data_IF_768438976303
#
_entry.id   IF_768438976303
#
_cell.length_a   1.000
_cell.length_b   1.000
_cell.length_c   1.000
_cell.angle_alpha   90.00
_cell.angle_beta   90.00
_cell.angle_gamma   90.00
#
_symmetry.space_group_name_H-M   'P 1'
#
loop_
_entity.id
_entity.type
_entity.pdbx_description
1 polymer ?
#
# COMPACT_ATOMS: atom_id res chain seq x y z
N UNK A 1 -4.02 15.70 0.02
CA UNK A 1 -2.73 14.85 0.64
C UNK A 1 -1.64 15.98 1.07
N UNK A 2 -1.22 16.91 -0.01
CA UNK A 2 -0.24 17.65 0.13
C UNK A 2 0.28 18.33 1.37
N UNK A 3 -1.15 19.20 1.54
CA UNK A 3 -1.37 19.92 3.06
C UNK A 3 -0.88 19.45 4.60
N UNK A 4 -1.47 17.38 4.46
CA UNK A 4 -0.69 16.69 5.28
C UNK A 4 0.10 16.88 5.81
N UNK A 5 1.26 16.25 4.07
CA UNK A 5 2.20 15.86 4.34
C UNK A 5 3.25 17.15 4.69
N UNK A 6 2.59 18.03 4.36
CA UNK A 6 3.69 19.49 4.92
C UNK A 6 3.38 19.55 6.20
N UNK A 7 2.46 19.71 6.92
CA UNK A 7 1.83 19.55 7.83
C UNK A 7 2.74 18.68 9.13
N UNK A 8 3.16 17.39 8.58
CA UNK A 8 3.83 16.26 9.33
C UNK A 8 5.33 16.20 9.25
N UNK A 9 5.64 17.39 8.15
CA UNK A 9 7.23 17.69 7.89
C UNK A 9 7.71 19.02 8.60
N UNK A 10 6.59 19.87 9.20
CA UNK A 10 6.36 21.15 9.94
C UNK A 10 6.60 20.98 11.08
N UNK A 11 5.53 19.57 11.54
CA UNK A 11 6.16 18.63 13.06
C UNK A 11 6.78 18.02 13.33
N UNK A 12 8.15 18.18 12.34
CA UNK A 12 9.05 16.74 12.63
C UNK A 12 8.58 14.94 12.95
N UNK A 13 7.30 15.04 12.46
CA UNK A 13 6.99 13.80 11.92
C UNK A 13 7.69 13.23 10.90
N UNK A 14 7.58 13.50 10.19
CA UNK A 14 8.33 13.14 8.72
C UNK A 14 10.26 14.17 8.73
N UNK A 15 10.39 13.09 8.41
CA UNK A 15 12.52 14.08 8.26
C UNK A 15 12.12 14.58 6.82
N UNK A 16 12.43 15.57 7.05
CA UNK A 16 12.82 16.69 5.74
C UNK A 16 14.35 16.14 5.15
N UNK A 17 14.90 15.59 5.17
CA UNK A 17 16.55 15.20 5.48
C UNK A 17 16.62 13.60 5.80
N UNK A 18 15.81 12.78 5.52
CA UNK A 18 16.33 12.01 5.66
C UNK A 18 17.80 11.05 5.96
N UNK A 19 18.44 10.04 6.52
CA UNK A 19 19.68 9.56 6.88
C UNK A 19 19.15 7.94 6.71
N UNK A 20 18.91 7.87 5.09
CA UNK A 20 18.43 6.39 5.16
C UNK A 20 19.78 5.15 4.91
N UNK A 21 19.24 4.27 5.68
CA UNK A 21 20.64 3.06 6.18
C UNK A 21 19.87 1.88 5.00
N UNK A 22 21.12 1.37 5.06
CA UNK A 22 21.12 -0.16 4.71
C UNK A 22 21.33 -1.00 5.86
N UNK A 23 20.57 -1.40 6.01
CA UNK A 23 21.02 -2.41 7.14
C UNK A 23 21.39 -4.16 7.19
N UNK A 24 20.81 -4.35 6.03
CA UNK A 24 20.67 -5.68 5.69
C UNK A 24 20.93 -5.90 3.85
N UNK A 25 21.85 -6.58 3.34
CA UNK A 25 21.78 -6.68 1.74
C UNK A 25 22.88 -7.93 1.27
N UNK A 26 21.73 -8.39 -0.02
CA UNK A 26 22.41 -9.66 -0.51
C UNK A 26 22.46 -8.96 -1.56
N UNK A 27 22.84 -9.94 -2.65
CA UNK A 27 22.26 -9.80 -4.14
C UNK A 27 20.76 -9.49 -4.44
N UNK A 28 19.95 -10.32 -4.10
CA UNK A 28 18.75 -10.03 -4.20
C UNK A 28 17.75 -9.72 -3.28
N UNK A 29 18.31 -8.92 -2.25
CA UNK A 29 17.33 -8.75 -0.99
C UNK A 29 17.98 -7.20 -0.30
N UNK A 30 17.33 -6.70 0.05
CA UNK A 30 17.74 -5.20 1.01
C UNK A 30 16.40 -4.52 2.49
N UNK A 31 17.12 -4.46 3.27
CA UNK A 31 16.55 -4.38 4.42
C UNK A 31 17.38 -2.72 4.39
N UNK A 32 16.00 -1.28 4.45
CA UNK A 32 16.54 -0.21 5.01
C UNK A 32 15.78 0.18 5.64
N UNK A 33 16.37 1.27 6.57
CA UNK A 33 15.81 2.31 7.36
C UNK A 33 15.61 3.41 6.57
N UNK A 34 14.15 3.93 6.40
CA UNK A 34 14.10 5.26 6.02
C UNK A 34 14.15 6.49 6.62
N UNK A 35 14.58 6.22 7.90
CA UNK A 35 14.64 7.53 8.68
C UNK A 35 13.06 8.66 8.88
N UNK A 36 11.98 8.23 8.94
CA UNK A 36 10.65 8.81 8.85
C UNK A 36 11.04 9.34 7.30
N UNK A 37 11.56 8.52 5.91
CA UNK A 37 11.56 9.53 4.52
C UNK A 37 9.83 9.75 3.91
N UNK A 38 9.73 10.43 3.18
CA UNK A 38 8.86 10.67 2.93
C UNK A 38 9.10 9.83 1.11
N UNK A 39 8.23 9.08 0.50
CA UNK A 39 8.71 8.83 -0.96
C UNK A 39 9.97 8.02 -1.50
N UNK A 40 10.19 7.29 -0.84
CA UNK A 40 11.13 6.22 -0.61
C UNK A 40 11.45 5.72 -1.79
N UNK A 41 12.10 5.90 -2.65
CA UNK A 41 12.43 5.27 -4.31
C UNK A 41 13.28 3.50 -4.07
N UNK A 42 12.82 3.05 -3.12
CA UNK A 42 13.09 1.71 -3.29
C UNK A 42 13.30 1.04 -4.13
N UNK A 43 11.93 1.28 -4.72
CA UNK A 43 11.76 0.26 -5.89
C UNK A 43 13.18 0.48 -7.26
N UNK A 44 13.86 1.47 -7.23
CA UNK A 44 15.09 1.57 -8.30
C UNK A 44 15.71 0.58 -7.61
N UNK A 45 16.07 -0.02 -6.50
CA UNK A 45 16.98 -0.67 -6.18
C UNK A 45 16.54 -2.08 -6.14
N UNK A 46 15.04 -2.47 -5.83
CA UNK A 46 15.03 -3.76 -6.20
C UNK A 46 14.77 -3.99 -7.81
N UNK A 47 14.63 -2.87 -8.73
CA UNK A 47 14.69 -2.87 -10.10
C UNK A 47 16.09 -3.50 -10.29
N UNK A 48 17.26 -2.52 -9.64
CA UNK A 48 18.36 -2.62 -10.57
C UNK A 48 18.83 -4.62 -10.20
N UNK A 49 18.52 -4.77 -8.87
CA UNK A 49 18.39 -6.24 -7.91
C UNK A 49 17.89 -7.30 -8.92
N UNK A 50 16.69 -7.22 -9.48
CA UNK A 50 15.96 -8.00 -10.31
C UNK A 50 16.96 -8.01 -11.89
N UNK A 51 16.98 -6.90 -12.32
CA UNK A 51 17.87 -7.19 -13.56
C UNK A 51 19.13 -7.81 -13.66
N UNK A 52 19.98 -7.72 -12.66
CA UNK A 52 21.14 -8.46 -12.04
C UNK A 52 20.95 -10.19 -12.04
N UNK A 53 19.95 -10.31 -10.94
CA UNK A 53 19.90 -11.87 -10.57
C UNK A 53 18.41 -12.53 -11.03
N UNK A 54 17.29 -11.45 -11.58
CA UNK A 54 15.81 -12.15 -12.07
C UNK A 54 14.75 -11.58 -11.16
N UNK A 55 15.28 -11.37 -9.85
CA UNK A 55 14.84 -10.98 -8.71
C UNK A 55 15.17 -9.65 -7.86
N UNK A 56 14.24 -8.87 -7.50
CA UNK A 56 14.71 -8.38 -6.85
C UNK A 56 13.76 -7.72 -5.59
N UNK A 57 14.46 -7.59 -4.11
CA UNK A 57 13.27 -7.31 -2.90
C UNK A 57 13.80 -6.20 -1.94
N UNK A 58 12.90 -5.21 -1.88
CA UNK A 58 13.65 -4.37 -0.95
C UNK A 58 12.62 -3.82 0.18
N UNK A 59 12.93 -4.19 1.60
CA UNK A 59 12.09 -4.11 2.49
C UNK A 59 12.48 -2.76 2.97
N UNK A 60 11.92 -1.42 3.47
CA UNK A 60 11.46 -0.51 4.09
C UNK A 60 11.32 -0.51 5.43
N UNK A 61 11.91 -0.20 6.67
CA UNK A 61 11.32 0.07 7.90
C UNK A 61 11.58 1.97 8.26
N UNK A 62 10.58 2.24 9.27
CA UNK A 62 10.79 3.39 9.59
C UNK A 62 10.47 4.49 8.55
N UNK A 63 9.40 3.98 7.98
CA UNK A 63 9.09 4.92 7.06
C UNK A 63 7.98 5.87 7.01
N UNK A 64 7.95 7.05 6.32
CA UNK A 64 6.65 7.93 6.19
C UNK A 64 5.54 7.39 5.17
N UNK A 65 4.68 7.73 5.66
CA UNK A 65 3.49 7.80 4.28
C UNK A 65 3.99 7.50 2.73
N UNK A 66 3.93 6.12 2.13
CA UNK A 66 4.09 5.56 0.70
C UNK A 66 3.84 7.00 -0.83
N UNK A 67 2.98 7.25 -0.37
CA UNK A 67 1.90 8.10 -1.57
C UNK A 67 1.30 7.05 -2.12
N UNK A 68 1.22 7.12 -3.83
CA UNK A 68 0.39 6.09 -4.34
C UNK A 68 1.33 4.98 -4.46
N UNK A 69 0.85 3.45 -3.80
CA UNK A 69 1.34 2.54 -4.18
C UNK A 69 1.73 2.37 -5.81
N UNK A 70 0.60 2.51 -6.43
CA UNK A 70 1.20 1.70 -7.62
C UNK A 70 1.84 2.89 -8.49
N UNK A 71 2.43 4.12 -8.11
CA UNK A 71 3.38 4.45 -8.81
C UNK A 71 4.76 3.51 -8.14
N UNK A 72 4.71 3.53 -7.23
CA UNK A 72 5.96 2.47 -7.10
C UNK A 72 5.91 1.09 -8.05
N UNK A 73 4.66 0.36 -8.10
CA UNK A 73 5.01 -0.80 -8.69
C UNK A 73 5.11 -0.08 -10.46
N UNK A 74 5.02 0.65 -10.62
CA UNK A 74 5.08 1.48 -12.49
C UNK A 74 6.36 1.29 -12.47
N UNK A 75 7.36 2.19 -11.69
CA UNK A 75 8.46 2.48 -11.94
C UNK A 75 9.30 0.40 -12.25
N UNK A 76 8.43 -0.32 -12.02
CA UNK A 76 8.92 -1.39 -12.73
C UNK A 76 8.79 -1.92 -13.85
N UNK A 77 7.22 -1.62 -13.73
CA UNK A 77 6.84 -1.84 -15.37
C UNK A 77 7.54 -1.40 -16.29
N UNK A 78 7.64 0.37 -16.09
CA UNK A 78 8.28 1.14 -17.05
C UNK A 78 9.41 0.14 -17.81
N UNK A 79 10.23 -0.37 -16.61
CA UNK A 79 11.69 -1.00 -17.21
C UNK A 79 11.90 -2.58 -17.13
N UNK A 80 10.48 -3.12 -17.92
CA UNK A 80 10.19 -4.40 -18.26
C UNK A 80 10.61 -5.21 -16.91
N UNK A 81 10.32 -4.98 -15.94
CA UNK A 81 9.90 -6.13 -14.40
C UNK A 81 8.10 -5.69 -14.22
N UNK A 82 7.75 -7.01 -13.46
CA UNK A 82 6.63 -6.68 -13.22
C UNK A 82 7.21 -6.52 -11.30
N UNK A 83 6.08 -5.02 -11.33
CA UNK A 83 6.66 -4.18 -9.87
C UNK A 83 5.16 -5.12 -9.02
N UNK A 84 6.03 -5.21 -7.94
CA UNK A 84 4.84 -5.08 -6.90
C UNK A 84 5.22 -4.57 -5.57
N UNK A 85 4.05 -3.49 -4.83
CA UNK A 85 4.18 -2.68 -3.23
C UNK A 85 2.84 -2.86 -2.53
N UNK A 86 3.91 -2.71 -1.62
CA UNK A 86 2.64 -3.02 0.09
C UNK A 86 3.23 -1.94 0.75
N UNK A 87 2.08 -1.28 1.48
CA UNK A 87 2.96 -0.65 2.93
C UNK A 87 1.88 -0.92 4.28
N UNK A 88 2.17 -0.63 5.13
CA UNK A 88 1.69 -0.31 6.73
C UNK A 88 1.42 0.84 6.30
N UNK A 89 -0.11 1.30 7.12
CA UNK A 89 -0.40 2.47 7.62
C UNK A 89 0.63 3.00 8.94
N UNK A 90 1.01 4.43 8.77
CA UNK A 90 1.28 5.23 9.83
C UNK A 90 0.34 5.38 10.55
N UNK A 91 0.32 5.53 12.13
CA UNK A 91 -0.57 6.02 13.31
C UNK A 91 -1.63 4.87 13.36
N UNK A 92 -2.71 5.10 13.94
CA UNK A 92 -3.85 4.45 14.73
C UNK A 92 -4.18 3.69 13.40
N UNK A 93 -4.63 2.19 13.88
CA UNK A 93 -5.49 1.09 13.28
C UNK A 93 -6.68 1.83 12.97
N UNK A 94 -7.22 1.41 11.65
CA UNK A 94 -8.45 1.93 10.95
C UNK A 94 -9.59 0.78 10.34
N UNK A 95 -8.68 -0.21 10.29
CA UNK A 95 -9.66 -1.15 9.41
C UNK A 95 -9.95 -2.44 10.76
N UNK A 96 -10.83 -3.05 11.01
CA UNK A 96 -11.07 -4.16 11.28
C UNK A 96 -10.96 -5.43 10.88
N UNK A 97 -10.27 -6.61 11.54
CA UNK A 97 -10.14 -8.10 11.01
C UNK A 97 -11.78 -8.41 10.86
N UNK A 98 -12.03 -9.18 9.83
CA UNK A 98 -13.22 -9.29 9.05
C UNK A 98 -13.62 -10.31 10.63
N UNK A 99 -15.19 -10.38 11.06
CA UNK A 99 -16.04 -10.25 12.35
C UNK A 99 -15.29 -9.79 13.51
N UNK A 100 -14.46 -8.91 13.59
CA UNK A 100 -13.82 -8.43 14.95
C UNK A 100 -14.49 -6.95 14.86
N UNK A 101 -14.36 -6.13 16.15
CA UNK A 101 -15.13 -4.96 16.31
C UNK A 101 -13.99 -4.09 16.59
N UNK A 102 -12.67 -4.74 16.88
CA UNK A 102 -11.70 -3.56 17.19
C UNK A 102 -10.50 -3.64 16.07
N UNK A 103 -10.36 -2.38 15.47
CA UNK A 103 -9.32 -2.00 14.48
C UNK A 103 -7.55 -2.80 14.85
N UNK A 104 -7.13 -3.28 13.54
CA UNK A 104 -5.97 -3.54 13.86
C UNK A 104 -5.18 -3.34 12.45
N UNK A 105 -5.90 -3.00 11.33
CA UNK A 105 -5.46 -2.75 10.26
C UNK A 105 -5.15 -1.17 10.08
N UNK A 106 -3.84 -1.01 9.13
CA UNK A 106 -4.34 0.24 8.39
C UNK A 106 -5.24 0.20 7.51
N UNK A 107 -4.79 0.78 6.65
CA UNK A 107 -5.54 0.91 5.18
C UNK A 107 -5.28 -0.28 4.13
N UNK A 108 -3.54 -0.37 4.34
CA UNK A 108 -3.11 -1.23 3.79
C UNK A 108 -2.47 -1.52 2.58
N UNK A 109 -2.17 -0.53 1.49
CA UNK A 109 -2.53 -0.64 0.16
C UNK A 109 -1.37 -1.90 -0.35
N UNK A 110 -1.85 -2.26 -1.52
CA UNK A 110 -1.29 -3.24 -2.26
C UNK A 110 -2.09 -2.99 -3.94
N UNK A 111 -0.44 -2.93 -4.68
CA UNK A 111 -0.50 -2.35 -5.88
C UNK A 111 0.48 -3.54 -6.58
N UNK A 112 0.15 -4.27 -7.95
CA UNK A 112 1.05 -4.64 -9.10
C UNK A 112 1.24 -4.00 -10.35
N UNK A 113 2.13 -3.89 -11.12
CA UNK A 113 2.39 -3.29 -11.78
C UNK A 113 2.80 -4.38 -13.35
N UNK A 114 2.57 -4.63 -14.50
CA UNK A 114 3.42 -5.13 -15.28
C UNK A 114 3.51 -4.70 -16.53
N UNK A 115 4.41 -4.90 -17.71
CA UNK A 115 4.94 -4.36 -19.08
C UNK A 115 4.06 -4.58 -19.48
N UNK A 116 3.46 -3.96 -20.36
CA UNK A 116 3.01 -4.01 -21.94
C UNK A 116 3.68 -3.55 -23.13
N UNK A 117 3.06 -3.77 -24.23
CA UNK A 117 3.92 -3.56 -25.56
C UNK A 117 3.37 -2.45 -25.93
N UNK A 118 2.36 -2.13 -26.55
CA UNK A 118 1.55 -0.77 -27.31
C UNK A 118 0.65 -0.33 -26.04
N UNK A 119 -0.60 -1.35 -25.20
CA UNK A 119 -1.33 -1.13 -24.46
C UNK A 119 -0.56 -0.06 -23.34
N UNK A 120 -1.35 0.02 -22.64
CA UNK A 120 -0.62 1.01 -21.07
C UNK A 120 -0.39 -0.37 -20.27
N UNK A 121 0.58 0.05 -19.50
CA UNK A 121 0.96 -0.77 -18.45
C UNK A 121 0.07 -1.59 -17.88
N UNK A 122 -0.57 -2.53 -17.52
CA UNK A 122 -1.52 -2.93 -16.31
C UNK A 122 -0.59 -2.46 -14.73
N UNK A 123 -1.49 -1.66 -14.05
CA UNK A 123 -1.86 -1.43 -12.93
C UNK A 123 -2.97 -1.99 -12.24
N UNK A 124 -2.61 -2.75 -11.18
CA UNK A 124 -3.62 -2.64 -10.13
C UNK A 124 -2.94 -1.82 -8.85
N UNK A 125 -4.36 -1.12 -7.74
CA UNK A 125 -4.20 -0.23 -6.52
C UNK A 125 -5.05 0.22 -5.90
N UNK A 126 -4.85 -0.89 -4.84
CA UNK A 126 -6.22 -0.96 -3.85
C UNK A 126 -6.30 -0.92 -2.87
N UNK A 127 -6.81 -0.30 -1.62
CA UNK A 127 -6.71 -0.34 -0.19
C UNK A 127 -6.93 -1.59 0.35
N UNK A 128 -6.58 -2.27 1.49
CA UNK A 128 -7.25 -3.65 1.30
C UNK A 128 -8.82 -3.42 2.27
N UNK A 129 -8.87 -2.11 2.76
CA UNK A 129 -10.26 -1.76 3.51
C UNK A 129 -11.02 -1.09 2.07
N UNK A 130 -12.16 -1.25 2.55
CA UNK A 130 -13.31 -1.09 1.26
C UNK A 130 -13.47 0.01 0.91
N UNK A 131 -13.55 1.02 1.32
CA UNK A 131 -12.84 2.62 1.22
C UNK A 131 -11.78 2.93 1.78
N UNK A 132 -10.86 3.95 0.69
CA UNK A 132 -9.72 4.56 1.45
C UNK A 132 -9.93 5.92 2.31
N UNK A 133 -9.34 5.64 3.31
CA UNK A 133 -9.53 6.51 4.20
C UNK A 133 -9.40 8.37 4.08
N UNK A 134 -9.19 8.67 2.55
CA UNK A 134 -9.04 9.91 1.71
C UNK A 134 -10.55 10.11 1.02
N UNK A 135 -10.90 9.25 1.04
CA UNK A 135 -12.14 8.85 0.37
C UNK A 135 -13.42 9.38 1.38
N UNK A 136 -13.06 8.74 2.86
CA UNK A 136 -14.11 9.26 3.87
C UNK A 136 -13.81 11.02 4.14
N UNK A 137 -12.85 11.16 4.25
CA UNK A 137 -12.57 12.70 4.53
C UNK A 137 -13.64 13.30 2.78
N UNK A 138 -13.25 12.93 1.60
CA UNK A 138 -13.64 13.42 1.00
C UNK A 138 -15.11 13.59 0.65
N UNK A 139 -15.87 12.59 1.30
CA UNK A 139 -17.24 11.85 1.27
C UNK A 139 -18.12 13.34 2.31
N UNK A 140 -17.09 13.37 3.17
CA UNK A 140 -17.23 14.24 4.74
C UNK A 140 -17.29 15.70 3.79
N UNK A 141 -15.91 16.25 3.36
CA UNK A 141 -16.23 17.77 2.60
C UNK A 141 -17.91 17.30 1.50
N UNK A 142 -17.89 16.58 0.72
CA UNK A 142 -18.98 16.95 -0.31
C UNK A 142 -20.42 16.49 0.35
N UNK A 143 -20.37 16.49 1.65
CA UNK A 143 -21.55 15.40 2.42
C UNK A 143 -22.20 14.44 1.75
N UNK A 144 -21.40 13.76 0.82
CA UNK A 144 -21.98 12.23 0.15
C UNK A 144 -21.58 11.35 0.79
N UNK A 145 -23.04 10.19 0.26
CA UNK A 145 -22.64 8.76 1.30
C UNK A 145 -21.41 7.78 0.86
N UNK A 146 -20.96 7.45 1.83
CA UNK A 146 -19.93 6.11 1.81
C UNK A 146 -21.02 5.07 1.30
N UNK A 147 -19.77 4.22 0.11
CA UNK A 147 -20.26 3.09 -0.59
C UNK A 147 -20.81 2.12 0.93
N UNK A 148 -22.10 1.51 0.72
CA UNK A 148 -22.69 0.30 1.23
C UNK A 148 -21.70 -0.53 1.90
N UNK A 149 -21.65 -0.78 3.09
CA UNK A 149 -20.39 -1.60 4.07
C UNK A 149 -19.55 -1.74 4.09
N UNK A 150 -18.57 -0.07 4.30
CA UNK A 150 -17.71 0.27 4.23
C UNK A 150 -16.87 0.68 5.98
N UNK A 151 -17.94 1.04 6.74
CA UNK A 151 -18.20 1.26 8.04
C UNK A 151 -18.40 0.29 9.04
N UNK A 152 -17.85 0.02 10.24
CA UNK A 152 -18.13 -0.81 11.21
C UNK A 152 -18.26 0.07 12.51
N UNK A 153 -19.74 -0.35 13.32
CA UNK A 153 -19.57 0.62 13.95
C UNK A 153 -19.19 -0.04 15.60
N UNK A 154 -18.17 0.51 16.20
CA UNK A 154 -17.13 0.06 17.01
C UNK A 154 -17.52 -0.15 17.96
N UNK A 155 -18.87 -0.03 18.92
CA UNK A 155 -20.17 -0.34 19.86
C UNK A 155 -20.54 -1.83 18.98
N UNK A 156 -21.29 -1.61 18.31
CA UNK A 156 -21.80 -2.97 17.80
C UNK A 156 -21.01 -4.33 17.33
N UNK A 157 -19.80 -3.45 16.97
CA UNK A 157 -19.05 -4.96 15.97
C UNK A 157 -20.13 -5.25 14.77
N UNK A 158 -21.09 -3.95 14.11
CA UNK A 158 -22.03 -4.65 12.97
C UNK A 158 -21.35 -3.32 11.76
N UNK A 159 -21.34 -3.97 10.53
CA UNK A 159 -21.00 -3.68 9.41
C UNK A 159 -21.92 -2.78 8.61
N UNK A 160 -21.95 -1.68 8.59
CA UNK A 160 -23.27 -0.58 8.08
C UNK A 160 -23.56 -0.55 6.53
N UNK A 161 -24.96 -1.60 6.41
CA UNK A 161 -25.10 -1.50 4.88
C UNK A 161 -26.11 -0.53 4.41
N UNK A 162 -26.39 0.47 5.42
CA UNK A 162 -27.69 1.78 4.98
C UNK A 162 -26.74 3.03 4.49
N UNK A 163 -27.13 3.82 3.93
CA UNK A 163 -26.53 4.85 3.18
C UNK A 163 -25.89 5.85 4.62
N UNK A 164 -24.07 5.59 4.31
CA UNK A 164 -23.59 6.30 5.77
C UNK A 164 -23.39 7.87 5.21
N UNK A 165 -23.31 8.88 5.65
CA UNK A 165 -22.99 10.02 5.30
C UNK A 165 -22.10 10.41 6.72
N UNK A 166 -20.70 10.76 6.21
CA UNK A 166 -19.86 11.22 7.37
C UNK A 166 -19.93 12.62 7.98
N UNK A 167 -20.18 12.67 9.39
CA UNK A 167 -20.34 14.07 9.68
C UNK A 167 -19.15 15.06 10.23
N UNK A 168 -17.66 14.34 10.43
CA UNK A 168 -16.67 14.46 11.02
C UNK A 168 -15.53 14.16 9.88
N UNK A 169 -14.21 14.34 10.12
CA UNK A 169 -13.29 14.25 9.12
C UNK A 169 -13.18 12.29 9.81
N UNK A 170 -12.25 12.03 9.15
CA UNK A 170 -11.79 10.64 9.00
C UNK A 170 -11.27 10.39 10.77
N UNK A 171 -10.23 11.11 11.06
CA UNK A 171 -9.36 10.83 12.50
C UNK A 171 -10.56 11.04 13.80
N UNK A 172 -11.81 11.61 13.10
CA UNK A 172 -12.65 11.85 14.23
C UNK A 172 -13.85 10.83 14.31
N UNK A 173 -13.72 10.44 13.33
CA UNK A 173 -14.81 9.10 12.79
C UNK A 173 -14.51 7.90 13.59
N UNK A 174 -12.80 7.44 13.56
CA UNK A 174 -12.61 6.16 13.58
C UNK A 174 -12.47 6.20 15.57
N UNK A 175 -13.17 7.56 15.82
CA UNK A 175 -13.15 7.05 17.31
C UNK A 175 -14.17 6.10 17.65
N UNK A 176 -15.31 6.20 16.79
CA UNK A 176 -16.77 5.79 17.28
C UNK A 176 -17.23 4.15 15.99
N UNK A 177 -15.89 4.48 15.36
CA UNK A 177 -16.57 3.80 13.63
C UNK A 177 -15.19 2.90 13.01
N UNK A 178 -15.22 2.11 12.86
CA UNK A 178 -13.91 1.64 11.78
C UNK A 178 -14.38 1.30 10.38
N UNK A 179 -13.40 1.16 9.71
CA UNK A 179 -13.60 0.83 8.36
C UNK A 179 -13.41 -0.78 8.18
N UNK A 180 -14.48 -1.56 7.39
CA UNK A 180 -14.66 -2.70 7.10
C UNK A 180 -13.23 -2.89 5.80
N UNK A 181 -12.87 -4.19 5.87
CA UNK A 181 -12.04 -4.87 4.80
C UNK A 181 -12.73 -5.39 3.92
N UNK A 182 -12.27 -4.78 2.69
CA UNK A 182 -12.89 -5.40 1.52
C UNK A 182 -12.93 -6.91 1.33
N UNK A 183 -14.18 -7.54 0.59
CA UNK A 183 -14.71 -8.96 0.22
C UNK A 183 -14.49 -9.65 1.64
N UNK A 184 -14.56 -9.27 3.05
CA UNK A 184 -14.98 -9.72 4.29
C UNK A 184 -13.43 -9.94 4.80
N UNK A 185 -13.36 -11.59 5.08
CA UNK A 185 -12.31 -12.39 4.84
C UNK A 185 -11.25 -12.51 3.99
N UNK A 186 -11.26 -12.09 3.00
CA UNK A 186 -10.50 -11.93 2.01
C UNK A 186 -9.41 -10.71 2.11
N UNK A 187 -10.36 -9.64 2.70
CA UNK A 187 -9.21 -8.48 2.56
C UNK A 187 -8.87 -8.11 3.92
N UNK A 188 -9.47 -9.01 5.01
CA UNK A 188 -9.04 -9.32 6.24
C UNK A 188 -7.50 -9.91 5.98
N UNK A 189 -7.51 -11.17 5.31
CA UNK A 189 -6.25 -11.86 4.77
C UNK A 189 -5.25 -11.66 4.34
N UNK A 190 -5.31 -10.07 3.17
CA UNK A 190 -4.53 -9.39 2.77
C UNK A 190 -4.11 -8.44 3.81
N UNK A 191 -4.62 -7.70 4.53
CA UNK A 191 -4.22 -6.84 5.43
C UNK A 191 -3.16 -7.76 6.35
N UNK A 192 -3.45 -9.10 6.78
CA UNK A 192 -2.75 -9.87 7.14
C UNK A 192 -1.44 -10.18 6.81
N UNK A 193 -1.20 -10.24 5.33
CA UNK A 193 -0.14 -10.87 4.46
C UNK A 193 0.43 -9.28 4.61
N UNK A 194 -0.20 -8.56 4.04
CA UNK A 194 0.73 -7.08 4.27
C UNK A 194 1.88 -6.45 5.55
N UNK A 195 0.86 -7.33 6.75
CA UNK A 195 1.65 -6.99 8.00
C UNK A 195 2.93 -7.62 8.26
N UNK A 196 2.56 -8.75 7.97
CA UNK A 196 3.90 -9.66 7.44
C UNK A 196 4.50 -9.18 6.90
N UNK A 197 4.66 -9.12 5.63
CA UNK A 197 5.46 -8.63 4.50
C UNK A 197 6.24 -7.11 4.51
N UNK A 198 5.58 -6.55 5.24
CA UNK A 198 6.08 -5.27 5.53
C UNK A 198 6.51 -5.40 7.41
N UNK A 199 5.69 -5.02 8.10
CA UNK A 199 6.28 -5.08 9.57
C UNK A 199 7.30 -6.19 10.04
N UNK A 200 6.56 -7.34 10.80
CA UNK A 200 7.44 -8.30 10.58
C UNK A 200 8.69 -8.61 9.92
N UNK A 201 8.93 -8.89 8.70
CA UNK A 201 9.77 -9.13 7.59
C UNK A 201 10.69 -7.92 7.87
N UNK A 202 10.64 -6.98 8.77
CA UNK A 202 11.60 -5.62 8.45
C UNK A 202 11.75 -5.66 10.12
N UNK A 203 11.56 -6.31 11.00
CA UNK A 203 12.03 -6.71 12.42
C UNK A 203 10.84 -5.48 12.94
N UNK A 204 9.65 -5.25 12.74
CA UNK A 204 9.41 -4.17 13.26
C UNK A 204 7.82 -5.12 13.85
N UNK A 205 7.16 -4.68 15.40
CA UNK A 205 5.61 -5.17 16.10
C UNK A 205 4.92 -5.43 14.96
N UNK A 206 3.53 -5.36 15.14
CA UNK A 206 2.34 -5.44 14.19
C UNK A 206 2.17 -4.26 13.98
N UNK A 207 1.38 -4.19 13.09
CA UNK A 207 0.82 -2.53 12.46
C UNK A 207 0.03 -1.91 13.96
N UNK A 208 -0.44 -2.19 14.67
CA UNK A 208 -1.09 -1.77 15.56
C UNK A 208 -0.39 -1.67 16.72
N UNK A 209 0.44 -1.97 17.05
CA UNK A 209 2.33 -1.60 17.69
C UNK A 209 3.04 -0.75 17.02
N UNK A 210 3.24 -0.05 16.24
CA UNK A 210 4.25 0.91 15.52
C UNK A 210 3.28 2.05 15.17
N UNK A 211 4.18 3.00 15.58
CA UNK A 211 3.72 4.24 14.52
C UNK A 211 4.37 4.99 13.51
N UNK A 212 5.51 3.75 12.94
CA UNK A 212 6.18 3.80 12.09
C UNK A 212 4.88 3.09 10.60
N UNK A 213 5.10 3.37 9.01
CA UNK A 213 5.16 2.87 8.34
C UNK A 213 5.86 1.92 8.23
N UNK A 214 6.05 0.86 7.37
CA UNK A 214 7.05 0.00 6.96
C UNK A 214 6.29 -0.06 5.17
N UNK A 215 7.36 -0.30 4.52
CA UNK A 215 7.01 -0.93 2.90
C UNK A 215 7.57 -1.93 2.50
N UNK A 216 6.69 -2.96 1.47
CA UNK A 216 7.64 -3.75 0.90
C UNK A 216 7.84 -3.55 -0.62
N UNK A 217 8.85 -4.00 -1.54
CA UNK A 217 9.16 -3.78 -2.89
C UNK A 217 10.15 -5.00 -3.65
N UNK A 218 8.96 -5.48 -4.45
CA UNK A 218 9.75 -6.71 -5.41
C UNK A 218 9.08 -6.01 -6.75
N UNK A 219 10.69 -6.59 -7.14
CA UNK A 219 10.77 -6.49 -9.29
C UNK A 219 11.07 -7.98 -9.60
N UNK A 220 10.32 -8.32 -10.25
CA UNK A 220 10.81 -9.05 -11.29
C UNK A 220 10.92 -9.32 -12.21
N UNK A 221 12.52 -9.19 -12.96
CA UNK A 221 12.61 -9.33 -14.62
C UNK A 221 12.09 -10.44 -15.06
N UNK A 222 11.31 -9.38 -16.24
CA UNK A 222 10.63 -10.68 -16.96
C UNK A 222 11.59 -11.40 -18.14
N UNK A 223 12.86 -11.12 -18.60
CA UNK A 223 13.90 -11.54 -18.89
C UNK A 223 14.61 -12.85 -18.64
N UNK A 224 13.83 -12.80 -17.42
CA UNK A 224 14.77 -14.03 -16.43
C UNK A 224 13.80 -15.54 -16.98
N UNK A 225 12.77 -15.23 -17.45
CA UNK A 225 11.87 -16.26 -17.99
C UNK A 225 11.58 -16.57 -19.28
N UNK A 226 11.35 -15.20 -19.99
CA UNK A 226 10.76 -15.37 -21.45
C UNK A 226 11.15 -13.99 -21.79
N UNK A 227 11.42 -13.89 -23.40
CA UNK A 227 12.12 -12.24 -24.09
C UNK A 227 10.82 -11.35 -23.78
N UNK A 228 10.89 -10.07 -23.61
CA UNK A 228 10.63 -9.39 -22.98
C UNK A 228 9.76 -9.01 -24.41
N UNK A 229 9.82 -9.14 -25.40
CA UNK A 229 8.80 -9.03 -26.79
C UNK A 229 7.92 -9.84 -26.54
N UNK A 230 8.01 -11.46 -26.64
CA UNK A 230 6.80 -12.43 -26.30
C UNK A 230 6.38 -12.10 -25.49
N UNK A 231 6.04 -11.98 -23.82
CA UNK A 231 5.83 -11.14 -23.02
C UNK A 231 4.87 -9.99 -23.18
N UNK A 232 5.45 -8.94 -24.06
CA UNK A 232 4.74 -8.04 -24.33
C UNK A 232 3.18 -8.04 -25.10
N UNK A 233 3.66 -9.20 -26.28
CA UNK A 233 2.76 -9.16 -27.15
C UNK A 233 1.17 -10.18 -26.39
N UNK A 234 1.90 -11.35 -25.19
CA UNK A 234 0.64 -11.95 -24.75
C UNK A 234 -0.08 -10.67 -24.03
N UNK A 235 0.39 -9.89 -22.95
CA UNK A 235 0.20 -8.98 -22.54
C UNK A 235 -0.79 -8.13 -22.83
N UNK A 236 -0.29 -7.54 -24.29
CA UNK A 236 -1.39 -6.37 -25.30
C UNK A 236 -2.46 -7.66 -25.79
N UNK A 237 -2.37 -8.93 -26.07
CA UNK A 237 -3.93 -9.03 -26.28
C UNK A 237 -4.50 -10.01 -24.92
N UNK A 238 -3.71 -9.90 -23.73
CA UNK A 238 -5.08 -10.03 -22.57
C UNK A 238 -5.55 -8.26 -22.32
N UNK A 239 -4.99 -7.18 -22.68
CA UNK A 239 -5.45 -5.86 -21.89
C UNK A 239 -6.58 -5.04 -22.97
N UNK A 240 -6.03 -6.11 -24.53
CA UNK A 240 -6.92 -5.50 -25.40
C UNK A 240 -8.32 -6.63 -25.84
N UNK A 241 -9.15 -7.06 -24.05
CA UNK A 241 -10.18 -7.92 -24.86
C UNK A 241 -11.00 -7.03 -25.70
N UNK A 242 -11.44 -7.69 -26.52
CA UNK A 242 -12.17 -7.23 -27.89
C UNK A 242 -13.53 -7.13 -27.22
N UNK A 243 -13.94 -5.26 -27.09
CA UNK A 243 -15.33 -5.12 -26.91
C UNK A 243 -16.09 -5.42 -28.30
#
# INVERSE_FOLDING_TARGET
MLRRYLAKLESGVYTKRPAVRTLHHTPTTALWDADRGLGMLAMHTAVAKAKAHGVGVVVVRNAAHLGGAGYHAMLAAEQGCIGHTMATSEGPPMVVPSGGAKPRFGTNPIAWAAPSGHAAPFLLDFAVSQIAGNKVDLAYRNATPLPSGSVVDNRSGSVIMEPFVPCVPVDVLLKSYSLAPMAGHKGSGLAGIIDILCNSLAGLPPGWDTEASAQFHLAIDVRAFTPLPCYKVAMDRMLEVRT
#
